data_IF_657222301814
#
_entry.id   IF_657222301814
#
_cell.length_a   1.000
_cell.length_b   1.000
_cell.length_c   1.000
_cell.angle_alpha   90.00
_cell.angle_beta   90.00
_cell.angle_gamma   90.00
#
_symmetry.space_group_name_H-M   'P 1'
#
loop_
_entity.id
_entity.type
_entity.pdbx_description
1 polymer ?
#
# COMPACT_ATOMS: atom_id res chain seq x y z
N UNK A 1 35.60 -27.42 -17.54
CA UNK A 1 35.03 -25.63 -18.31
C UNK A 1 33.58 -25.92 -18.89
N UNK A 2 33.42 -26.79 -19.61
CA UNK A 2 32.29 -26.78 -20.60
C UNK A 2 31.08 -26.58 -19.61
N UNK A 3 30.64 -27.48 -18.94
CA UNK A 3 29.95 -27.40 -17.54
C UNK A 3 29.45 -26.92 -16.31
N UNK A 4 30.79 -25.52 -16.20
CA UNK A 4 30.60 -24.90 -15.15
C UNK A 4 30.05 -23.75 -15.81
N UNK A 5 30.47 -23.14 -17.47
CA UNK A 5 29.62 -22.49 -18.15
C UNK A 5 28.07 -22.30 -18.85
N UNK A 6 27.82 -23.71 -18.32
CA UNK A 6 26.31 -23.68 -18.28
C UNK A 6 25.77 -23.57 -17.43
N UNK A 7 26.33 -24.29 -15.76
CA UNK A 7 25.67 -23.70 -14.47
C UNK A 7 26.10 -22.09 -14.53
N UNK A 8 26.93 -20.99 -15.27
CA UNK A 8 26.80 -20.11 -14.56
C UNK A 8 25.73 -18.98 -15.87
N UNK A 9 24.97 -19.85 -16.92
CA UNK A 9 24.02 -19.49 -17.61
C UNK A 9 23.03 -19.95 -17.08
N UNK A 10 23.22 -20.66 -16.62
CA UNK A 10 21.92 -20.83 -15.83
C UNK A 10 21.57 -20.03 -14.49
N UNK A 11 22.43 -20.17 -13.95
CA UNK A 11 22.52 -18.98 -12.54
C UNK A 11 22.26 -17.43 -12.98
N UNK A 12 23.11 -17.12 -13.97
CA UNK A 12 23.05 -15.86 -14.80
C UNK A 12 21.38 -15.52 -15.58
N UNK A 13 20.51 -16.56 -15.99
CA UNK A 13 19.20 -17.04 -16.26
C UNK A 13 18.51 -16.89 -14.93
N UNK A 14 18.69 -17.17 -13.54
CA UNK A 14 17.95 -17.49 -12.57
C UNK A 14 18.17 -15.65 -11.80
N UNK A 15 18.67 -14.67 -12.37
CA UNK A 15 18.47 -13.66 -12.04
C UNK A 15 17.11 -13.26 -12.35
N UNK A 16 16.19 -13.46 -11.40
CA UNK A 16 15.14 -12.85 -10.79
C UNK A 16 14.44 -11.96 -11.15
N UNK A 17 14.59 -11.58 -12.29
CA UNK A 17 13.74 -10.47 -13.32
C UNK A 17 12.39 -10.01 -12.17
N UNK A 18 12.70 -9.03 -11.45
CA UNK A 18 11.46 -8.42 -10.74
C UNK A 18 9.98 -8.54 -11.43
N UNK A 19 9.03 -9.76 -11.16
CA UNK A 19 7.71 -9.78 -12.28
C UNK A 19 7.20 -8.54 -12.14
N UNK A 20 7.05 -7.82 -11.12
CA UNK A 20 6.23 -6.35 -10.98
C UNK A 20 7.77 -5.29 -10.30
N UNK A 21 7.38 -3.86 -11.34
CA UNK A 21 8.38 -3.08 -10.46
C UNK A 21 7.58 -1.87 -10.28
N UNK A 22 8.21 -1.27 -8.99
CA UNK A 22 7.22 -0.03 -8.64
C UNK A 22 8.11 1.02 -8.57
N UNK A 23 8.11 2.34 -9.26
CA UNK A 23 9.09 3.37 -9.18
C UNK A 23 8.56 4.83 -8.77
N UNK A 24 8.99 5.57 -8.12
CA UNK A 24 8.76 7.22 -7.88
C UNK A 24 9.45 7.60 -9.54
N UNK A 25 8.57 8.25 -10.14
CA UNK A 25 8.76 9.36 -11.34
C UNK A 25 8.96 10.64 -10.86
N UNK A 26 8.75 10.82 -9.84
CA UNK A 26 8.39 12.35 -9.44
C UNK A 26 7.97 12.60 -8.24
N UNK A 27 8.34 13.31 -7.75
CA UNK A 27 7.89 14.16 -6.19
C UNK A 27 7.44 15.80 -6.90
N UNK A 28 6.01 16.52 -6.96
CA UNK A 28 6.00 17.97 -7.09
C UNK A 28 5.73 18.38 -5.82
N UNK A 29 6.71 19.14 -5.22
CA UNK A 29 6.19 19.55 -3.46
C UNK A 29 5.38 20.68 -4.07
N UNK A 30 4.10 20.87 -2.87
CA UNK A 30 3.26 22.10 -2.77
C UNK A 30 3.95 22.92 -1.99
N UNK A 31 4.48 22.10 -0.97
CA UNK A 31 5.88 22.72 0.45
C UNK A 31 6.40 21.74 0.95
N UNK A 32 7.21 22.26 1.92
CA UNK A 32 8.13 21.36 2.60
C UNK A 32 7.42 19.67 3.04
N UNK A 33 6.44 19.64 3.69
CA UNK A 33 5.79 18.67 3.98
C UNK A 33 4.60 18.15 3.23
N UNK A 34 4.12 18.95 2.02
CA UNK A 34 3.43 18.64 1.13
C UNK A 34 3.31 18.10 -0.43
N UNK A 35 3.08 17.22 -1.34
CA UNK A 35 3.15 17.34 -2.51
C UNK A 35 2.40 16.07 -3.67
N UNK A 36 2.69 15.83 -4.89
CA UNK A 36 2.18 14.85 -5.42
C UNK A 36 2.95 13.86 -6.02
N UNK A 37 2.97 12.92 -5.62
CA UNK A 37 4.06 11.76 -5.60
C UNK A 37 3.22 11.03 -7.11
N UNK A 38 4.50 10.91 -8.08
CA UNK A 38 3.63 9.90 -9.46
C UNK A 38 4.60 8.75 -9.10
N UNK A 39 3.37 8.04 -9.18
CA UNK A 39 4.35 6.61 -9.49
C UNK A 39 4.20 5.42 -10.38
N UNK A 40 5.20 4.78 -11.02
CA UNK A 40 4.72 4.10 -12.26
C UNK A 40 4.25 2.69 -11.73
N UNK A 41 3.62 1.83 -11.74
CA UNK A 41 3.51 0.19 -11.82
C UNK A 41 3.69 -0.65 -12.76
N UNK A 42 4.85 -1.12 -13.32
CA UNK A 42 5.12 -1.95 -14.37
C UNK A 42 5.04 -3.46 -14.13
N UNK A 43 4.66 -4.16 -14.84
CA UNK A 43 4.17 -5.67 -14.83
C UNK A 43 5.48 -5.46 -16.27
N UNK A 44 6.59 -6.59 -15.91
CA UNK A 44 7.96 -6.25 -16.83
C UNK A 44 7.78 -7.54 -17.11
N UNK A 45 6.76 -8.52 -17.23
CA UNK A 45 6.55 -10.09 -17.40
C UNK A 45 5.88 -10.25 -18.97
N UNK A 46 5.57 -11.53 -19.45
CA UNK A 46 4.56 -11.75 -20.31
C UNK A 46 3.20 -12.30 -19.87
N UNK A 47 3.07 -12.63 -18.32
CA UNK A 47 2.11 -13.11 -17.61
C UNK A 47 1.12 -11.77 -17.36
N UNK A 48 -0.29 -11.61 -17.27
CA UNK A 48 -1.54 -11.02 -16.45
C UNK A 48 -1.32 -11.35 -14.86
N UNK A 49 -1.27 -10.48 -14.12
CA UNK A 49 -0.59 -10.02 -12.82
C UNK A 49 -2.22 -9.16 -12.31
N UNK A 50 -2.75 -9.67 -10.75
CA UNK A 50 -3.54 -9.27 -9.83
C UNK A 50 -2.68 -9.14 -8.67
N UNK A 51 -3.07 -7.59 -8.69
CA UNK A 51 -2.29 -7.15 -6.96
C UNK A 51 -3.40 -6.37 -5.87
N UNK A 52 -3.39 -6.71 -4.67
CA UNK A 52 -4.19 -5.50 -4.06
C UNK A 52 -3.48 -4.38 -4.08
N UNK A 53 -4.10 -2.94 -4.43
CA UNK A 53 -3.28 -1.23 -4.07
C UNK A 53 -4.57 -0.64 -3.69
N UNK A 54 -4.24 0.25 -2.56
CA UNK A 54 -4.33 1.61 -2.89
C UNK A 54 -4.17 2.53 -2.84
N UNK A 55 -4.40 2.92 -4.37
CA UNK A 55 -4.29 4.02 -5.61
C UNK A 55 -4.47 5.47 -4.86
N UNK A 56 -4.81 5.43 -3.57
CA UNK A 56 -5.34 6.77 -3.27
C UNK A 56 -4.41 7.48 -1.92
N UNK A 57 -4.11 6.42 -1.71
CA UNK A 57 -3.31 7.06 0.41
C UNK A 57 -1.72 6.11 0.44
N UNK A 58 -1.40 6.51 1.35
CA UNK A 58 0.13 6.05 1.99
C UNK A 58 0.11 5.77 3.27
N UNK A 59 0.84 5.15 3.77
CA UNK A 59 1.39 4.35 5.04
C UNK A 59 2.14 4.64 5.62
N UNK A 60 2.39 5.50 6.90
CA UNK A 60 3.82 5.58 7.52
C UNK A 60 4.73 3.91 7.76
N UNK A 61 5.80 4.30 7.71
CA UNK A 61 6.89 3.18 8.46
C UNK A 61 6.52 2.94 10.07
N UNK A 62 6.61 1.60 10.47
CA UNK A 62 5.87 1.15 11.43
C UNK A 62 6.57 -0.55 10.99
N UNK A 63 7.56 -0.98 11.60
CA UNK A 63 8.67 -2.00 11.98
C UNK A 63 7.40 -3.27 11.97
N UNK A 64 6.44 -3.25 13.16
CA UNK A 64 5.49 -4.10 13.59
C UNK A 64 4.60 -4.00 12.56
N UNK A 65 4.17 -3.06 11.88
CA UNK A 65 3.07 -3.01 10.67
C UNK A 65 3.21 -3.09 9.33
N UNK A 66 4.66 -3.47 9.08
CA UNK A 66 5.20 -3.40 7.58
C UNK A 66 3.93 -4.78 6.47
N UNK A 67 3.50 -5.49 7.11
CA UNK A 67 2.54 -6.64 6.86
C UNK A 67 1.50 -6.34 6.67
N UNK A 68 0.56 -6.87 5.44
CA UNK A 68 -0.94 -6.44 5.61
C UNK A 68 -2.30 -7.15 5.60
N UNK A 69 -1.47 -8.28 6.83
CA UNK A 69 -1.69 -8.93 7.27
C UNK A 69 -4.04 -8.71 7.61
N UNK A 70 -4.64 -9.04 7.65
CA UNK A 70 -6.13 -8.15 7.28
C UNK A 70 -6.74 -9.31 8.55
N UNK A 71 -6.02 -9.29 9.82
CA UNK A 71 -6.17 -9.99 11.59
C UNK A 71 -7.16 -9.07 12.15
N UNK A 72 -7.28 -7.89 11.65
CA UNK A 72 -8.54 -7.34 12.80
C UNK A 72 -8.83 -5.72 12.15
N UNK A 73 -9.57 -5.38 11.94
CA UNK A 73 -10.42 -4.02 11.36
C UNK A 73 -10.67 -3.15 12.83
N UNK A 74 -10.46 -3.43 14.19
CA UNK A 74 -10.12 -2.59 15.03
C UNK A 74 -8.84 -1.58 15.67
N UNK A 75 -7.76 -1.78 14.62
CA UNK A 75 -6.97 -1.25 14.69
C UNK A 75 -6.83 -0.37 13.10
N UNK A 76 -7.00 0.61 13.14
CA UNK A 76 -6.96 1.24 11.83
C UNK A 76 -6.00 1.10 10.58
N UNK A 77 -5.59 0.34 9.68
CA UNK A 77 -4.63 0.56 8.88
C UNK A 77 -5.10 0.59 7.09
N UNK A 78 -4.68 1.47 6.71
CA UNK A 78 -5.20 1.75 4.55
C UNK A 78 -4.47 0.29 4.34
N UNK A 79 -5.09 -0.77 4.50
CA UNK A 79 -4.58 -1.81 3.69
C UNK A 79 -4.22 -1.57 2.65
N UNK A 80 -3.56 -2.08 2.08
CA UNK A 80 -2.24 -2.14 0.55
C UNK A 80 -2.05 -0.77 0.12
N UNK A 81 -1.70 0.15 0.84
CA UNK A 81 -1.32 1.07 0.83
C UNK A 81 0.06 1.04 0.60
N UNK A 82 0.67 1.69 -0.32
CA UNK A 82 2.31 1.63 -0.03
C UNK A 82 2.53 2.25 1.28
N UNK A 83 3.59 1.89 1.73
CA UNK A 83 4.71 2.23 2.66
C UNK A 83 5.24 3.46 2.35
N UNK A 84 5.24 4.68 2.79
CA UNK A 84 6.51 5.56 2.74
C UNK A 84 7.88 5.07 4.07
N UNK A 85 9.16 5.49 2.83
CA UNK A 85 10.47 5.15 3.80
C UNK A 85 11.00 6.01 3.47
N UNK A 86 11.77 7.16 4.89
CA UNK A 86 12.03 8.13 5.04
C UNK A 86 13.49 7.32 5.29
N UNK A 87 14.89 7.58 5.21
CA UNK A 87 15.86 7.00 5.65
C UNK A 87 16.76 8.27 5.75
N UNK A 88 17.61 8.28 6.90
CA UNK A 88 18.59 9.54 6.84
C UNK A 88 19.85 8.82 6.16
N UNK A 89 20.07 9.72 5.46
CA UNK A 89 21.78 9.42 4.55
C UNK A 89 22.86 8.58 5.59
N UNK A 90 22.80 9.20 7.04
CA UNK A 90 23.72 8.79 7.90
C UNK A 90 23.47 7.63 8.32
N UNK A 91 22.29 7.58 9.06
CA UNK A 91 21.69 6.27 9.62
C UNK A 91 21.37 5.16 9.24
N UNK A 92 21.25 5.45 7.70
CA UNK A 92 20.92 4.17 6.65
C UNK A 92 19.41 3.35 7.20
N UNK A 93 18.98 3.50 8.49
CA UNK A 93 17.95 2.77 8.69
C UNK A 93 16.01 3.74 8.16
N UNK A 94 14.70 2.96 8.23
CA UNK A 94 13.88 3.83 7.72
C UNK A 94 13.11 4.54 8.88
N UNK A 95 12.79 5.54 9.66
CA UNK A 95 12.59 6.53 9.94
C UNK A 95 11.41 5.88 10.80
N UNK A 96 10.65 5.72 11.89
CA UNK A 96 9.48 5.58 12.99
C UNK A 96 8.71 6.49 12.72
N UNK A 97 7.12 6.56 11.92
CA UNK A 97 6.22 7.52 12.27
C UNK A 97 5.83 7.37 13.85
N UNK A 98 5.48 8.92 14.03
CA UNK A 98 4.86 8.71 15.12
C UNK A 98 3.43 9.46 14.91
N UNK A 99 2.71 8.52 15.72
CA UNK A 99 1.09 8.76 15.94
C UNK A 99 0.68 10.58 16.68
N UNK A 100 -0.40 10.92 16.23
CA UNK A 100 -1.34 11.88 16.88
C UNK A 100 -2.76 11.66 16.79
N UNK A 101 -3.70 11.89 17.43
CA UNK A 101 -4.91 12.11 17.07
C UNK A 101 -5.56 13.26 17.14
N UNK A 102 -6.48 13.63 16.29
CA UNK A 102 -7.14 14.82 16.40
C UNK A 102 -8.61 14.74 17.26
N UNK A 103 -8.41 15.48 18.26
CA UNK A 103 -9.80 15.61 19.18
C UNK A 103 -11.04 15.61 18.52
N UNK A 104 -11.70 14.93 18.34
CA UNK A 104 -13.12 15.32 17.80
C UNK A 104 -13.97 15.31 19.27
N UNK A 105 -13.95 16.77 19.59
CA UNK A 105 -14.63 16.78 21.20
C UNK A 105 -16.46 16.24 20.24
N UNK A 106 -17.07 16.06 21.64
CA UNK A 106 -18.68 16.15 21.72
C UNK A 106 -19.22 16.89 20.51
N UNK A 107 -18.48 17.15 19.52
CA UNK A 107 -19.56 17.50 17.62
C UNK A 107 -20.26 16.73 17.39
N UNK A 108 -21.69 16.62 18.12
CA UNK A 108 -22.81 16.04 17.63
C UNK A 108 -23.45 15.93 16.14
N UNK A 109 -22.19 17.07 14.71
CA UNK A 109 -22.53 16.81 13.98
C UNK A 109 -21.92 15.86 13.18
N UNK A 110 -20.00 15.43 13.71
CA UNK A 110 -19.28 14.47 13.54
C UNK A 110 -20.15 13.10 13.96
N UNK A 111 -20.54 12.99 15.17
CA UNK A 111 -20.80 11.96 15.71
C UNK A 111 -22.16 11.31 14.74
N UNK A 112 -22.75 12.07 14.21
CA UNK A 112 -24.33 11.65 13.37
C UNK A 112 -23.37 11.75 11.96
N UNK A 113 -22.52 12.02 11.49
CA UNK A 113 -21.45 11.46 10.27
C UNK A 113 -21.20 10.36 10.30
N UNK A 114 -20.48 10.07 11.50
CA UNK A 114 -19.53 8.65 11.59
C UNK A 114 -20.82 7.67 11.64
N UNK A 115 -21.68 7.76 12.30
CA UNK A 115 -22.62 6.68 12.71
C UNK A 115 -23.97 6.62 11.12
N UNK A 116 -23.74 7.54 10.68
CA UNK A 116 -24.71 7.67 8.89
C UNK A 116 -23.67 6.54 8.25
N UNK A 117 -22.47 7.06 8.33
CA UNK A 117 -21.63 6.06 7.29
C UNK A 117 -21.20 5.04 7.89
N UNK A 118 -20.90 4.22 9.30
CA UNK A 118 -21.10 3.12 9.69
C UNK A 118 -22.28 1.88 9.69
N UNK A 119 -23.14 2.95 9.70
CA UNK A 119 -24.23 2.67 9.02
C UNK A 119 -24.80 2.08 7.69
N UNK A 120 -24.41 2.75 6.44
CA UNK A 120 -23.84 2.40 5.21
C UNK A 120 -22.86 1.41 4.90
N UNK A 121 -22.26 1.29 5.78
CA UNK A 121 -20.79 0.31 5.33
C UNK A 121 -21.47 -1.67 6.01
N UNK A 122 -21.95 -1.21 6.85
CA UNK A 122 -23.10 -2.29 7.59
C UNK A 122 -23.61 -3.19 6.65
N UNK A 123 -24.48 -2.24 6.15
CA UNK A 123 -25.09 -2.51 4.49
C UNK A 123 -24.58 -3.36 3.50
N UNK A 124 -24.13 -2.34 3.16
CA UNK A 124 -22.89 -3.07 2.06
C UNK A 124 -21.82 -4.37 2.21
N UNK A 125 -21.73 -4.18 3.92
CA UNK A 125 -21.22 -5.81 3.79
C UNK A 125 -22.12 -6.93 3.70
N UNK A 126 -23.18 -6.22 4.74
CA UNK A 126 -24.36 -6.99 4.82
C UNK A 126 -25.16 -7.97 3.55
N UNK A 127 -25.29 -6.84 2.51
CA UNK A 127 -25.60 -7.43 1.41
C UNK A 127 -24.70 -8.16 -0.16
N UNK A 128 -23.16 -7.91 0.29
CA UNK A 128 -21.66 -8.42 -0.43
C UNK A 128 -21.67 -9.56 0.43
N UNK A 129 -21.86 -10.09 1.70
CA UNK A 129 -22.14 -11.26 2.16
C UNK A 129 -22.76 -12.06 1.71
N UNK A 130 -23.78 -11.99 0.95
CA UNK A 130 -25.04 -12.76 1.03
C UNK A 130 -25.12 -12.48 -0.07
N UNK A 131 -24.54 -11.70 -1.36
CA UNK A 131 -23.94 -12.03 -2.54
C UNK A 131 -23.05 -12.73 -3.11
N UNK A 132 -21.80 -13.26 -1.80
CA UNK A 132 -20.71 -13.68 -2.03
C UNK A 132 -20.70 -14.93 -1.24
N UNK A 133 -22.18 -15.55 -0.97
CA UNK A 133 -22.48 -16.99 -0.20
C UNK A 133 -20.74 -16.73 1.04
N UNK A 134 -20.63 -15.40 2.34
CA UNK A 134 -19.62 -16.05 3.22
C UNK A 134 -20.22 -15.82 4.31
N UNK A 135 -19.09 -16.57 5.13
CA UNK A 135 -20.28 -17.40 6.79
C UNK A 135 -20.69 -15.92 7.72
N UNK A 136 -19.42 -14.95 7.34
CA UNK A 136 -19.96 -13.83 8.10
C UNK A 136 -19.17 -12.57 8.00
N UNK A 137 -19.75 -11.21 8.45
CA UNK A 137 -19.87 -10.07 8.13
C UNK A 137 -17.74 -9.61 8.14
N UNK A 138 -17.30 -10.15 9.06
CA UNK A 138 -15.50 -9.81 8.98
C UNK A 138 -14.83 -10.50 7.70
N UNK A 139 -15.49 -12.31 7.10
CA UNK A 139 -15.19 -12.31 6.00
C UNK A 139 -15.64 -11.89 5.07
N UNK A 140 -16.75 -10.99 4.71
CA UNK A 140 -17.08 -10.17 3.97
C UNK A 140 -16.53 -9.16 4.03
N UNK A 141 -16.28 -8.51 5.01
CA UNK A 141 -15.41 -7.39 5.03
C UNK A 141 -13.88 -7.84 4.63
N UNK A 142 -13.29 -8.42 4.86
CA UNK A 142 -11.90 -9.28 3.85
C UNK A 142 -12.10 -9.22 2.72
N UNK A 143 -12.91 -9.87 2.26
CA UNK A 143 -13.12 -10.28 0.95
C UNK A 143 -13.51 -9.13 0.18
N UNK A 144 -14.28 -8.23 -0.02
CA UNK A 144 -14.74 -7.01 -0.24
C UNK A 144 -13.75 -5.82 -0.10
N UNK A 145 -12.81 -5.94 1.06
CA UNK A 145 -11.35 -5.13 0.73
C UNK A 145 -10.07 -5.59 -0.20
N UNK A 146 -9.83 -6.82 -0.06
CA UNK A 146 -9.43 -7.34 -1.25
C UNK A 146 -9.98 -7.33 -2.86
N UNK A 147 -11.08 -7.29 -2.83
CA UNK A 147 -12.37 -7.14 -4.36
C UNK A 147 -11.76 -5.41 -4.30
N UNK A 148 -11.94 -4.89 -3.46
CA UNK A 148 -11.96 -3.10 -4.29
C UNK A 148 -10.55 -2.59 -4.54
N UNK A 149 -9.48 -3.20 -3.71
CA UNK A 149 -8.41 -3.09 -4.19
C UNK A 149 -7.48 -3.70 -5.51
N UNK A 150 -8.28 -5.11 -5.66
CA UNK A 150 -7.22 -5.48 -6.76
C UNK A 150 -6.88 -5.02 -7.71
N UNK A 151 -6.22 -4.30 -8.54
CA UNK A 151 -5.90 -3.92 -9.74
C UNK A 151 -5.03 -5.38 -10.84
N UNK A 152 -5.34 -5.10 -12.23
CA UNK A 152 -5.04 -5.73 -12.96
C UNK A 152 -3.73 -5.56 -14.05
N UNK A 153 -2.84 -6.47 -14.44
CA UNK A 153 -1.97 -5.60 -15.21
C UNK A 153 -1.94 -6.62 -16.48
N UNK A 154 -1.82 -6.54 -17.29
CA UNK A 154 -2.08 -6.89 -18.81
C UNK A 154 0.20 -7.22 -18.76
N UNK A 155 0.36 -7.58 -19.58
CA UNK A 155 1.98 -8.05 -19.73
C UNK A 155 2.12 -6.64 -20.06
N UNK A 156 3.27 -6.14 -19.89
CA UNK A 156 4.39 -5.09 -20.22
C UNK A 156 3.48 -3.66 -19.62
N UNK A 157 2.33 -4.09 -18.99
CA UNK A 157 1.40 -2.94 -18.65
C UNK A 157 2.32 -2.23 -17.67
N UNK A 158 1.79 -0.64 -17.85
CA UNK A 158 2.25 0.60 -16.99
C UNK A 158 0.71 0.73 -16.85
N UNK A 159 0.62 1.03 -15.12
CA UNK A 159 -0.37 2.00 -14.91
C UNK A 159 0.39 2.81 -13.89
N UNK A 160 0.00 4.35 -13.97
CA UNK A 160 0.83 5.75 -13.67
C UNK A 160 -0.53 6.45 -12.64
N UNK A 161 0.18 6.55 -11.32
CA UNK A 161 -0.08 7.07 -10.08
C UNK A 161 0.27 8.19 -9.84
N UNK A 162 -0.99 9.00 -9.36
CA UNK A 162 -0.80 10.47 -8.73
C UNK A 162 -1.44 9.88 -7.30
N UNK A 163 -0.70 10.50 -6.44
CA UNK A 163 -1.20 10.04 -5.08
C UNK A 163 -0.93 11.61 -4.14
N UNK A 164 -1.63 12.13 -3.34
CA UNK A 164 -1.32 13.33 -2.72
C UNK A 164 -0.42 12.36 -1.58
N UNK A 165 0.52 13.58 -1.08
CA UNK A 165 1.81 13.24 0.12
C UNK A 165 1.18 14.11 1.24
N UNK A 166 1.27 14.45 2.07
CA UNK A 166 1.35 15.21 3.37
C UNK A 166 2.04 14.03 4.15
N UNK A 167 3.42 14.29 5.12
CA UNK A 167 4.31 13.54 5.61
C UNK A 167 3.68 13.75 7.00
N UNK A 168 3.00 15.21 7.46
CA UNK A 168 2.54 15.30 8.60
C UNK A 168 1.32 14.40 8.78
N UNK A 169 0.23 14.19 7.85
CA UNK A 169 -0.82 14.01 8.22
C UNK A 169 -1.37 12.98 7.41
N UNK A 170 -0.69 11.47 7.41
CA UNK A 170 -0.76 10.42 6.99
C UNK A 170 -1.78 9.43 7.72
N UNK A 171 -2.76 9.69 7.55
CA UNK A 171 -4.01 9.11 7.69
C UNK A 171 -4.12 7.50 8.08
N UNK A 172 -4.41 7.40 8.76
CA UNK A 172 -4.62 5.78 9.37
C UNK A 172 -6.27 5.07 9.27
N UNK A 173 -6.55 4.58 8.01
CA UNK A 173 -7.54 4.15 7.44
C UNK A 173 -8.97 5.15 7.70
N UNK A 174 -10.23 5.03 8.31
CA UNK A 174 -11.26 5.85 8.34
C UNK A 174 -11.15 6.66 10.11
N UNK A 175 -10.40 6.74 10.48
CA UNK A 175 -10.25 7.40 11.90
C UNK A 175 -9.53 8.28 11.89
N UNK A 176 -9.45 9.12 13.11
CA UNK A 176 -8.84 10.37 13.85
C UNK A 176 -7.27 10.09 13.74
N UNK A 177 -7.03 8.80 13.85
CA UNK A 177 -5.44 8.79 14.30
C UNK A 177 -4.78 9.31 12.50
N UNK A 178 -3.34 9.96 12.99
CA UNK A 178 -2.51 10.25 12.04
C UNK A 178 -1.35 9.65 12.31
N UNK A 179 -0.54 9.46 11.13
CA UNK A 179 1.03 9.16 11.35
C UNK A 179 1.46 10.04 11.16
N UNK A 180 2.83 10.76 11.61
CA UNK A 180 3.58 11.90 11.03
C UNK A 180 5.36 11.46 10.93
N UNK A 181 5.77 11.97 10.02
CA UNK A 181 7.27 11.97 10.21
C UNK A 181 7.71 12.78 11.03
N UNK A 182 8.92 12.76 11.46
CA UNK A 182 9.95 13.98 12.55
C UNK A 182 11.23 14.21 11.98
N UNK A 183 10.95 15.06 10.87
CA UNK A 183 12.11 15.43 9.93
C UNK A 183 12.80 16.57 10.56
N UNK A 184 14.46 16.73 10.31
CA UNK A 184 14.88 17.60 10.76
C UNK A 184 15.15 18.87 9.75
N UNK A 185 15.30 20.00 9.85
CA UNK A 185 15.27 21.55 8.60
C UNK A 185 16.56 20.97 8.22
N UNK A 186 16.65 20.97 6.70
CA UNK A 186 17.61 21.12 5.70
C UNK A 186 18.18 19.80 5.66
N UNK A 187 17.56 18.76 6.58
CA UNK A 187 18.39 17.48 5.96
C UNK A 187 18.32 16.61 4.93
N UNK A 188 19.11 15.78 4.14
CA UNK A 188 18.47 14.86 2.91
C UNK A 188 18.34 13.68 3.70
N UNK A 189 16.72 13.54 3.43
CA UNK A 189 16.70 12.39 3.10
C UNK A 189 16.36 11.04 2.18
N UNK A 190 16.69 10.23 1.78
CA UNK A 190 16.26 9.06 0.82
C UNK A 190 15.05 8.42 1.28
N UNK A 191 13.72 9.37 0.30
CA UNK A 191 12.30 8.75 0.02
C UNK A 191 12.39 7.59 -0.80
N UNK A 192 11.55 6.63 -0.32
CA UNK A 192 11.32 5.36 -1.36
C UNK A 192 9.78 4.78 -0.82
N UNK A 193 9.23 3.83 -1.36
CA UNK A 193 8.83 3.15 -1.19
C UNK A 193 8.08 1.83 -1.21
N UNK A 194 7.40 0.88 -0.52
CA UNK A 194 7.51 -0.06 -0.37
C UNK A 194 6.14 -0.59 -0.32
N UNK A 195 5.47 -1.71 -0.81
CA UNK A 195 4.63 -2.23 -0.87
C UNK A 195 4.28 -3.82 -0.59
N UNK A 196 3.83 -4.57 0.69
CA UNK A 196 4.18 -5.85 1.19
C UNK A 196 2.67 -6.70 0.78
N UNK A 197 2.59 -7.79 -0.05
CA UNK A 197 1.50 -8.56 -0.53
C UNK A 197 1.42 -10.25 0.38
N UNK A 198 0.17 -10.10 1.40
CA UNK A 198 0.84 -11.20 2.29
C UNK A 198 0.41 -12.43 1.77
N UNK A 199 1.08 -13.35 1.42
CA UNK A 199 0.59 -14.89 0.90
C UNK A 199 -0.66 -15.33 1.02
N UNK A 200 -1.32 -14.91 2.58
CA UNK A 200 -2.72 -15.37 2.77
C UNK A 200 -3.53 -14.36 2.29
N UNK A 201 -3.89 -13.22 1.44
CA UNK A 201 -3.99 -12.20 1.59
C UNK A 201 -5.77 -13.12 0.24
N UNK A 202 -4.89 -13.71 -0.73
CA UNK A 202 -5.87 -14.48 -1.91
C UNK A 202 -6.82 -15.39 -1.39
N UNK A 203 -6.29 -15.99 -0.12
CA UNK A 203 -7.55 -17.15 1.21
C UNK A 203 -8.68 -16.00 1.04
N UNK A 204 -8.94 -14.83 0.88
CA UNK A 204 -10.11 -14.01 1.42
C UNK A 204 -11.10 -14.12 -0.28
N UNK A 205 -10.39 -14.38 -1.32
CA UNK A 205 -11.48 -14.61 -1.96
C UNK A 205 -12.12 -16.05 -2.21
N UNK A 206 -13.15 -15.32 -2.68
CA UNK A 206 -14.30 -17.12 -3.18
C UNK A 206 -13.55 -17.90 -4.52
N UNK A 207 -14.24 -18.99 -4.29
CA UNK A 207 -13.88 -19.98 -5.22
C UNK A 207 -14.21 -19.43 -6.78
N UNK A 208 -15.30 -18.97 -6.70
CA UNK A 208 -16.19 -18.37 -7.98
C UNK A 208 -15.36 -16.73 -8.16
N UNK A 209 -14.63 -15.89 -7.08
CA UNK A 209 -13.58 -14.94 -7.53
C UNK A 209 -12.11 -15.48 -8.31
N UNK A 210 -11.99 -16.74 -7.58
CA UNK A 210 -10.65 -17.41 -7.86
C UNK A 210 -10.85 -17.85 -9.65
N UNK A 211 -11.86 -18.66 -9.51
CA UNK A 211 -11.87 -18.48 -11.33
C UNK A 211 -12.31 -17.66 -11.84
N UNK A 212 -12.85 -16.37 -11.75
CA UNK A 212 -12.98 -14.91 -12.75
C UNK A 212 -11.69 -15.08 -12.84
N UNK A 213 -10.63 -15.07 -12.01
CA UNK A 213 -9.35 -14.61 -12.20
C UNK A 213 -8.27 -15.25 -12.57
N UNK A 214 -8.63 -16.41 -13.10
CA UNK A 214 -7.76 -18.02 -13.60
C UNK A 214 -6.48 -17.35 -14.01
N UNK A 215 -7.12 -15.91 -14.93
CA UNK A 215 -6.03 -15.50 -16.07
C UNK A 215 -4.45 -15.22 -15.54
N UNK A 216 -5.33 -14.60 -14.20
CA UNK A 216 -3.85 -13.30 -13.84
C UNK A 216 -3.27 -14.77 -12.69
N UNK A 217 -2.17 -14.37 -12.57
CA UNK A 217 -0.93 -14.34 -11.29
C UNK A 217 -1.23 -13.49 -10.21
N UNK A 218 -1.61 -14.14 -9.14
CA UNK A 218 -1.68 -13.47 -7.91
C UNK A 218 -0.50 -12.92 -7.66
N UNK A 219 0.19 -11.63 -7.65
CA UNK A 219 1.22 -11.06 -6.46
C UNK A 219 1.05 -11.41 -5.13
N UNK A 220 2.44 -12.26 -4.74
CA UNK A 220 2.88 -12.13 -3.10
C UNK A 220 4.30 -11.67 -3.10
N UNK A 221 4.17 -10.97 -1.52
CA UNK A 221 6.21 -10.46 -1.33
C UNK A 221 5.66 -9.07 -1.84
N UNK A 222 6.88 -8.66 -1.45
CA UNK A 222 7.63 -7.05 -1.30
C UNK A 222 7.94 -6.60 -2.97
N UNK A 223 7.39 -5.42 -2.90
CA UNK A 223 7.84 -4.46 -3.98
C UNK A 223 8.48 -2.95 -3.50
N UNK A 224 9.65 -3.01 -3.50
CA UNK A 224 10.11 -1.37 -3.13
C UNK A 224 10.96 -0.57 -4.33
N UNK A 225 10.82 0.59 -4.03
CA UNK A 225 10.55 1.33 -5.39
C UNK A 225 12.29 2.25 -5.36
N UNK A 226 12.69 2.43 -6.54
CA UNK A 226 13.66 3.63 -6.21
C UNK A 226 13.51 4.87 -5.08
N UNK A 227 15.01 4.91 -4.48
CA UNK A 227 15.18 6.65 -3.79
C UNK A 227 14.96 7.45 -4.75
N UNK A 228 14.26 8.49 -3.81
CA UNK A 228 14.32 9.61 -4.20
C UNK A 228 15.03 10.86 -3.41
N UNK A 229 16.15 11.92 -3.38
CA UNK A 229 15.97 13.02 -2.36
C UNK A 229 15.15 13.20 -1.85
N UNK A 230 14.56 13.53 -0.71
CA UNK A 230 13.41 14.40 0.02
C UNK A 230 14.56 15.54 1.28
N UNK A 231 14.53 16.77 0.62
CA UNK A 231 15.00 17.94 1.86
C UNK A 231 13.87 18.29 2.51
N UNK A 232 13.69 18.19 3.90
CA UNK A 232 12.74 19.03 4.89
C UNK A 232 13.36 20.13 4.89
N UNK A 233 12.28 21.16 4.72
CA UNK A 233 12.52 22.83 4.53
C UNK A 233 11.88 22.92 5.87
N UNK A 234 11.95 23.60 7.41
CA UNK A 234 11.39 24.53 8.07
C UNK A 234 11.21 25.85 7.55
N UNK A 235 9.45 26.35 7.42
CA UNK A 235 9.35 27.96 7.24
C UNK A 235 9.03 28.32 7.88
N UNK A 236 9.95 29.17 8.90
CA UNK A 236 9.12 30.29 9.88
C UNK A 236 8.18 31.19 8.97
#
# INVERSE_FOLDING_TARGET
MKKLIILILFFSSIISFGQIDIKIVSLEKSSSSRGEMVIDIINLTNDYYALPLDKKKFKGYNSDELGNEITSFDHPYNFFAPVLLFKDSVANEPLTVLMRSYDVGEDEYLINKINKKDIKERRQIAKWKKENNLQNDFEAKRNMLVMDHLIFLAPKEKMRLKIKLDIFDIRRGDTFFYDYYLLNDKTNYDLSIQLTIDNNVYNYLTDEQKKKFKKYIFFTGALKSNSISFIYHFFN
#
